data_IF_388232297720
#
_entry.id   IF_388232297720
#
_cell.length_a   1.000
_cell.length_b   1.000
_cell.length_c   1.000
_cell.angle_alpha   90.00
_cell.angle_beta   90.00
_cell.angle_gamma   90.00
#
_symmetry.space_group_name_H-M   'P 1'
#
loop_
_entity.id
_entity.type
_entity.pdbx_description
1 polymer ?
#
# COMPACT_ATOMS: atom_id res chain seq x y z
N UNK A 1 -65.26 -27.62 0.17
CA UNK A 1 -63.86 -29.11 0.58
C UNK A 1 -62.89 -28.65 0.98
N UNK A 2 -62.00 -27.96 1.97
CA UNK A 2 -61.10 -27.64 2.46
C UNK A 2 -59.74 -28.58 2.18
N UNK A 3 -58.57 -28.47 2.07
CA UNK A 3 -57.76 -29.39 2.28
C UNK A 3 -56.17 -28.10 2.49
N UNK A 4 -56.51 -27.76 3.76
CA UNK A 4 -55.06 -26.94 4.44
C UNK A 4 -53.69 -27.27 3.78
N UNK A 5 -53.05 -26.99 3.40
CA UNK A 5 -51.53 -27.08 3.65
C UNK A 5 -50.48 -26.47 3.93
N UNK A 6 -50.50 -27.25 5.62
CA UNK A 6 -49.23 -26.17 6.54
C UNK A 6 -48.20 -26.37 5.84
N UNK A 7 -47.34 -24.91 5.40
CA UNK A 7 -45.66 -24.91 5.06
C UNK A 7 -45.48 -24.33 6.69
N UNK A 8 -44.64 -25.91 7.12
CA UNK A 8 -44.13 -25.82 8.07
C UNK A 8 -42.46 -26.17 7.70
N UNK A 9 -41.77 -25.13 7.46
CA UNK A 9 -40.28 -25.53 6.74
C UNK A 9 -39.28 -24.61 7.97
N UNK A 10 -39.31 -25.54 9.26
CA UNK A 10 -37.83 -25.46 9.99
C UNK A 10 -36.71 -26.03 9.52
N UNK A 11 -36.27 -25.95 8.58
CA UNK A 11 -34.63 -26.18 8.31
C UNK A 11 -33.68 -25.28 8.10
N UNK A 12 -33.40 -25.02 9.22
CA UNK A 12 -32.07 -24.01 9.44
C UNK A 12 -30.67 -24.72 8.86
N UNK A 13 -29.62 -24.43 8.25
CA UNK A 13 -28.73 -25.76 7.81
C UNK A 13 -27.72 -25.35 9.37
N UNK A 14 -27.66 -26.68 9.92
CA UNK A 14 -26.72 -27.03 11.20
C UNK A 14 -25.12 -25.94 10.52
N UNK A 15 -25.06 -25.15 11.66
CA UNK A 15 -23.82 -24.48 11.78
C UNK A 15 -22.73 -25.41 12.55
N UNK A 16 -21.96 -25.90 11.96
CA UNK A 16 -20.75 -26.73 13.20
C UNK A 16 -20.04 -25.75 14.04
N UNK A 17 -20.54 -25.79 15.04
CA UNK A 17 -19.97 -24.75 16.38
C UNK A 17 -18.89 -25.67 17.08
N UNK A 18 -17.64 -24.53 16.13
CA UNK A 18 -16.30 -24.68 17.13
C UNK A 18 -16.20 -24.29 18.06
N UNK A 19 -16.92 -24.38 19.45
CA UNK A 19 -16.77 -23.95 20.72
C UNK A 19 -15.03 -24.34 21.29
N UNK A 20 -14.09 -23.23 20.85
CA UNK A 20 -13.08 -22.80 21.24
C UNK A 20 -13.03 -22.15 22.64
N UNK A 21 -13.65 -22.32 23.84
CA UNK A 21 -13.45 -22.27 25.52
C UNK A 21 -11.94 -21.85 25.45
N UNK A 22 -11.37 -20.61 25.91
CA UNK A 22 -10.46 -20.38 26.56
C UNK A 22 -11.10 -20.39 27.76
N UNK A 23 -10.45 -21.31 29.11
CA UNK A 23 -10.67 -21.24 30.12
C UNK A 23 -9.91 -20.66 30.60
N UNK A 24 -10.01 -19.69 30.92
CA UNK A 24 -9.00 -18.73 32.25
C UNK A 24 -9.16 -19.42 33.66
N UNK A 25 -8.91 -19.96 34.00
CA UNK A 25 -8.47 -20.39 35.30
C UNK A 25 -7.73 -19.13 36.56
N UNK A 26 -9.06 -18.28 36.79
CA UNK A 26 -8.89 -17.54 37.42
C UNK A 26 -9.19 -17.89 39.27
N UNK A 27 -8.15 -18.49 40.38
CA UNK A 27 -8.38 -18.21 41.43
C UNK A 27 -9.20 -17.30 42.43
N UNK A 28 -10.20 -17.57 43.09
CA UNK A 28 -11.12 -16.76 43.85
C UNK A 28 -10.15 -15.61 44.89
N UNK A 29 -10.84 -14.56 44.87
CA UNK A 29 -12.18 -14.32 45.79
C UNK A 29 -12.91 -13.01 45.31
N UNK A 30 -13.86 -12.76 45.99
CA UNK A 30 -14.10 -11.14 46.19
C UNK A 30 -15.29 -11.17 44.92
N UNK A 31 -16.97 -10.66 45.64
CA UNK A 31 -18.41 -10.89 45.23
C UNK A 31 -18.43 -9.47 44.57
N UNK A 32 -19.33 -9.12 43.24
CA UNK A 32 -20.17 -8.51 43.54
C UNK A 32 -19.70 -7.15 42.22
N UNK A 33 -18.42 -7.11 41.45
CA UNK A 33 -18.09 -6.04 40.47
C UNK A 33 -18.36 -6.66 38.84
N UNK A 34 -18.08 -8.38 39.07
CA UNK A 34 -17.80 -9.15 37.55
C UNK A 34 -18.99 -8.68 36.64
N UNK A 35 -20.41 -8.86 37.04
CA UNK A 35 -21.68 -8.44 36.10
C UNK A 35 -21.72 -7.37 35.48
N UNK A 36 -21.23 -6.42 35.76
CA UNK A 36 -21.00 -5.01 34.92
C UNK A 36 -19.78 -5.07 33.98
N UNK A 37 -18.53 -5.44 34.13
CA UNK A 37 -17.41 -5.91 33.42
C UNK A 37 -17.74 -6.92 32.84
N UNK A 38 -18.58 -7.79 32.82
CA UNK A 38 -18.14 -9.11 31.76
C UNK A 38 -19.55 -9.09 30.83
N UNK A 39 -20.47 -8.08 30.79
CA UNK A 39 -21.75 -7.49 30.33
C UNK A 39 -21.19 -6.23 28.99
N UNK A 40 -20.34 -5.13 29.75
CA UNK A 40 -19.48 -4.31 29.22
C UNK A 40 -18.49 -4.96 28.43
N UNK A 41 -17.72 -6.13 28.69
CA UNK A 41 -16.72 -6.53 27.87
C UNK A 41 -17.54 -7.81 26.80
N UNK A 42 -18.60 -8.29 27.26
CA UNK A 42 -19.31 -8.57 25.97
C UNK A 42 -20.10 -7.42 24.66
N UNK A 43 -20.27 -6.73 25.16
CA UNK A 43 -20.67 -5.19 24.42
C UNK A 43 -19.59 -4.88 23.57
N UNK A 44 -18.07 -4.63 24.27
CA UNK A 44 -17.22 -4.49 23.44
C UNK A 44 -16.71 -5.21 22.13
N UNK A 45 -16.71 -6.39 22.66
CA UNK A 45 -16.57 -7.51 22.28
C UNK A 45 -17.97 -8.24 20.79
N UNK A 46 -18.78 -7.11 21.41
CA UNK A 46 -20.14 -7.27 20.06
C UNK A 46 -19.90 -5.96 19.15
N UNK A 47 -19.09 -4.81 19.92
CA UNK A 47 -19.18 -3.89 19.04
C UNK A 47 -17.63 -3.91 17.94
N UNK A 48 -16.98 -5.15 18.68
CA UNK A 48 -15.66 -4.78 18.05
C UNK A 48 -15.57 -4.88 16.56
N UNK A 49 -15.58 -3.81 15.53
CA UNK A 49 -16.16 -4.30 13.87
C UNK A 49 -14.45 -5.44 13.88
N UNK A 50 -15.51 -6.38 13.20
CA UNK A 50 -13.94 -8.06 13.69
C UNK A 50 -13.59 -7.70 11.61
N UNK A 51 -12.53 -7.72 11.19
CA UNK A 51 -11.73 -7.42 10.07
C UNK A 51 -11.32 -9.34 9.57
N UNK A 52 -10.60 -9.16 8.27
CA UNK A 52 -10.51 -10.38 8.38
C UNK A 52 -9.18 -11.22 8.87
N UNK A 53 -7.66 -9.22 8.82
CA UNK A 53 -6.64 -9.66 10.17
C UNK A 53 -7.28 -10.18 11.36
N UNK A 54 -8.17 -10.28 11.84
CA UNK A 54 -8.55 -10.66 13.31
C UNK A 54 -8.82 -12.06 13.04
N UNK A 55 -9.33 -12.76 11.75
CA UNK A 55 -9.65 -14.21 11.74
C UNK A 55 -8.58 -15.36 11.26
N UNK A 56 -7.78 -14.22 10.22
CA UNK A 56 -6.75 -15.25 9.61
C UNK A 56 -4.97 -15.34 10.25
N UNK A 57 -4.35 -15.41 10.12
CA UNK A 57 -3.03 -15.73 10.96
C UNK A 57 -1.97 -14.87 9.96
N UNK A 58 -2.27 -14.68 8.59
CA UNK A 58 -1.80 -13.72 7.67
C UNK A 58 -2.73 -13.28 6.21
N UNK A 59 -1.74 -12.49 5.57
CA UNK A 59 -2.67 -11.95 4.45
C UNK A 59 -2.65 -12.65 3.52
N UNK A 60 -1.73 -13.86 3.26
CA UNK A 60 -0.99 -14.84 2.25
C UNK A 60 -2.26 -15.62 2.76
N UNK A 61 -2.58 -16.76 3.86
CA UNK A 61 -3.56 -17.12 3.74
C UNK A 61 -5.14 -17.00 3.73
N UNK A 62 -5.26 -15.64 4.19
CA UNK A 62 -6.67 -14.66 3.27
C UNK A 62 -6.60 -15.22 2.13
N UNK A 63 -5.67 -14.72 1.42
CA UNK A 63 -5.40 -14.28 -0.18
C UNK A 63 -5.94 -15.98 -0.98
N UNK A 64 -5.30 -16.99 -0.34
CA UNK A 64 -5.04 -18.41 -0.53
C UNK A 64 -6.92 -18.45 -0.25
N UNK A 65 -7.36 -18.59 0.86
CA UNK A 65 -9.11 -18.66 0.98
C UNK A 65 -9.54 -18.19 -0.40
N UNK A 66 -9.31 -16.79 -0.40
CA UNK A 66 -10.17 -16.08 -1.03
C UNK A 66 -9.91 -16.19 -2.54
N UNK A 67 -8.76 -17.19 -3.10
CA UNK A 67 -8.33 -17.83 -4.26
C UNK A 67 -9.33 -19.02 -4.40
N UNK A 68 -9.49 -19.65 -3.22
CA UNK A 68 -10.19 -20.88 -3.41
C UNK A 68 -11.25 -21.13 -3.53
N UNK A 69 -11.81 -19.98 -3.17
CA UNK A 69 -13.60 -19.30 -3.14
C UNK A 69 -14.30 -18.82 -4.09
N UNK A 70 -12.80 -18.75 -5.44
CA UNK A 70 -12.91 -17.84 -7.14
C UNK A 70 -13.63 -19.56 -7.62
N UNK A 71 -14.73 -18.41 -8.37
CA UNK A 71 -15.59 -19.48 -9.11
C UNK A 71 -14.27 -19.71 -10.26
N UNK A 72 -13.54 -19.32 -10.75
CA UNK A 72 -13.05 -19.60 -11.69
C UNK A 72 -11.83 -20.50 -11.48
N UNK A 73 -11.25 -20.17 -10.12
CA UNK A 73 -10.33 -21.11 -9.51
C UNK A 73 -11.36 -23.31 -9.45
N UNK A 74 -12.47 -23.00 -8.91
CA UNK A 74 -13.16 -24.10 -9.10
C UNK A 74 -13.43 -24.87 -10.44
N UNK A 75 -13.38 -23.80 -11.39
CA UNK A 75 -13.99 -24.56 -12.69
C UNK A 75 -12.35 -24.61 -13.61
N UNK A 76 -10.95 -24.20 -12.92
CA UNK A 76 -9.86 -25.11 -12.98
C UNK A 76 -9.61 -26.08 -13.02
N UNK A 77 -10.05 -25.90 -11.20
CA UNK A 77 -9.50 -27.56 -10.83
C UNK A 77 -10.47 -28.69 -11.32
N UNK A 78 -11.51 -28.64 -12.22
CA UNK A 78 -12.25 -29.09 -12.69
C UNK A 78 -12.08 -29.33 -14.28
N UNK A 79 -11.19 -28.42 -14.90
CA UNK A 79 -10.92 -28.56 -16.02
C UNK A 79 -9.60 -29.48 -16.15
N UNK A 80 -9.04 -29.37 -15.19
CA UNK A 80 -7.60 -30.57 -14.54
C UNK A 80 -7.55 -31.84 -14.81
N UNK A 81 -8.56 -31.87 -13.61
CA UNK A 81 -9.35 -33.51 -13.55
C UNK A 81 -9.32 -34.54 -14.81
N UNK A 82 -9.94 -34.50 -15.97
CA UNK A 82 -9.72 -34.87 -17.27
C UNK A 82 -8.15 -34.62 -18.47
N UNK A 83 -7.39 -33.49 -17.67
CA UNK A 83 -5.89 -33.70 -17.63
C UNK A 83 -5.00 -34.82 -17.41
N UNK A 84 -5.89 -35.47 -15.89
CA UNK A 84 -4.81 -36.10 -15.15
C UNK A 84 -5.32 -37.51 -15.28
N UNK A 85 -6.38 -37.83 -16.18
CA UNK A 85 -7.25 -38.86 -16.58
C UNK A 85 -5.97 -39.65 -17.30
N UNK A 86 -5.74 -38.77 -18.54
CA UNK A 86 -5.28 -39.86 -19.52
C UNK A 86 -3.70 -40.23 -19.57
N UNK A 87 -2.96 -39.25 -18.25
CA UNK A 87 -1.64 -39.30 -17.60
C UNK A 87 -1.74 -40.61 -17.08
N UNK A 88 -2.99 -41.03 -16.04
CA UNK A 88 -3.29 -42.00 -15.76
C UNK A 88 -3.67 -43.26 -16.05
N UNK A 89 -4.54 -43.40 -17.17
CA UNK A 89 -4.29 -44.18 -17.83
C UNK A 89 -3.49 -44.85 -19.09
N UNK A 90 -2.54 -43.68 -19.54
CA UNK A 90 -1.32 -43.93 -20.05
C UNK A 90 -0.33 -44.91 -19.74
N UNK A 91 -0.78 -44.91 -18.42
CA UNK A 91 0.51 -46.48 -18.08
C UNK A 91 0.03 -47.73 -18.82
N UNK A 92 -0.93 -47.64 -19.52
CA UNK A 92 -1.57 -49.09 -20.60
C UNK A 92 -0.96 -48.81 -21.64
N UNK A 93 -0.56 -48.09 -22.48
CA UNK A 93 -0.21 -48.12 -23.89
C UNK A 93 1.36 -47.05 -23.61
N UNK A 94 2.30 -47.29 -24.68
CA UNK A 94 3.47 -46.76 -25.11
C UNK A 94 3.17 -45.62 -25.66
N UNK A 95 2.45 -44.72 -25.33
CA UNK A 95 2.85 -42.95 -25.52
C UNK A 95 3.82 -42.54 -24.87
N UNK A 96 4.25 -41.32 -25.22
CA UNK A 96 5.61 -40.67 -24.97
C UNK A 96 4.86 -39.52 -23.92
N UNK A 97 5.21 -40.54 -22.39
CA UNK A 97 5.16 -40.09 -21.70
C UNK A 97 4.72 -38.92 -20.72
N UNK A 98 5.99 -38.41 -21.24
CA UNK A 98 6.75 -37.01 -20.83
C UNK A 98 5.79 -35.58 -20.95
N UNK A 99 5.33 -35.91 -22.56
CA UNK A 99 4.30 -34.54 -22.83
C UNK A 99 3.54 -34.51 -22.40
N UNK A 100 1.97 -35.27 -21.61
CA UNK A 100 1.21 -34.92 -20.85
C UNK A 100 1.33 -34.18 -19.39
N UNK A 101 2.65 -34.94 -19.07
CA UNK A 101 2.99 -34.11 -17.94
C UNK A 101 3.92 -32.59 -18.19
N UNK A 102 4.40 -32.50 -18.99
CA UNK A 102 5.13 -31.41 -19.61
C UNK A 102 3.44 -29.89 -19.39
N UNK A 103 2.44 -30.48 -20.48
CA UNK A 103 1.57 -29.81 -20.50
C UNK A 103 0.81 -29.33 -19.31
N UNK A 104 0.36 -30.32 -18.17
CA UNK A 104 -0.03 -30.36 -16.59
C UNK A 104 0.93 -29.23 -16.49
N UNK A 105 2.36 -29.37 -16.60
CA UNK A 105 2.89 -28.33 -15.88
C UNK A 105 2.82 -26.82 -16.23
N UNK A 106 2.80 -27.14 -17.61
CA UNK A 106 2.42 -25.60 -18.49
C UNK A 106 1.29 -24.89 -17.95
N UNK A 107 0.39 -25.78 -18.07
CA UNK A 107 -1.09 -25.01 -17.76
C UNK A 107 -1.58 -25.04 -16.51
N UNK A 108 -0.71 -25.57 -14.90
CA UNK A 108 -0.75 -25.12 -14.03
C UNK A 108 0.15 -23.75 -13.47
N UNK A 109 1.27 -23.47 -14.37
CA UNK A 109 2.40 -22.39 -14.10
C UNK A 109 1.62 -21.12 -14.97
N UNK A 110 1.11 -21.72 -16.16
CA UNK A 110 0.01 -20.94 -16.73
C UNK A 110 -1.50 -19.79 -16.15
N UNK A 111 -1.59 -20.76 -15.41
CA UNK A 111 -2.90 -20.49 -14.31
C UNK A 111 -2.12 -19.55 -12.87
N UNK A 112 -0.94 -20.21 -12.50
CA UNK A 112 -0.86 -19.73 -11.26
C UNK A 112 -0.13 -18.21 -11.66
N UNK A 113 0.20 -18.11 -12.70
CA UNK A 113 0.81 -16.84 -12.89
C UNK A 113 -0.78 -15.60 -13.70
N UNK A 114 -1.98 -16.21 -14.39
CA UNK A 114 -3.36 -15.46 -14.79
C UNK A 114 -4.28 -15.46 -13.26
N UNK A 115 -4.01 -16.29 -12.06
CA UNK A 115 -5.65 -15.93 -11.32
C UNK A 115 -5.40 -14.86 -10.67
N UNK A 116 -3.66 -14.13 -10.07
CA UNK A 116 -3.67 -13.26 -9.24
C UNK A 116 -4.12 -12.32 -10.21
N UNK A 117 -3.71 -11.99 -11.34
CA UNK A 117 -4.18 -10.64 -12.36
C UNK A 117 -5.88 -11.30 -12.93
N UNK A 118 -6.31 -12.15 -12.65
CA UNK A 118 -7.99 -12.08 -12.56
C UNK A 118 -8.27 -11.79 -11.42
N UNK A 119 -7.91 -11.99 -10.35
CA UNK A 119 -8.44 -11.75 -9.04
C UNK A 119 -8.11 -10.36 -8.65
N UNK A 120 -6.64 -9.35 -8.98
CA UNK A 120 -6.84 -7.90 -9.53
C UNK A 120 -8.10 -7.42 -9.52
N UNK A 121 -8.29 -7.85 -10.89
CA UNK A 121 -9.16 -7.84 -12.36
C UNK A 121 -10.92 -7.13 -11.77
N UNK A 122 -11.18 -8.47 -10.89
CA UNK A 122 -12.49 -8.74 -10.17
C UNK A 122 -12.49 -7.78 -8.72
N UNK A 123 -10.94 -7.25 -8.37
CA UNK A 123 -11.16 -6.79 -7.21
C UNK A 123 -11.56 -5.32 -7.35
N UNK A 124 -10.84 -4.70 -7.90
CA UNK A 124 -10.56 -3.27 -9.10
C UNK A 124 -12.23 -3.22 -9.77
N UNK A 125 -12.51 -4.09 -10.35
CA UNK A 125 -13.91 -4.12 -11.55
C UNK A 125 -15.15 -3.92 -10.54
N UNK A 126 -15.14 -4.64 -9.09
CA UNK A 126 -16.17 -4.86 -7.90
C UNK A 126 -16.41 -3.25 -7.17
N UNK A 127 -15.17 -2.36 -7.24
CA UNK A 127 -15.18 -1.22 -6.60
C UNK A 127 -15.27 -0.49 -7.64
N UNK A 128 -15.18 -0.40 -8.50
CA UNK A 128 -15.37 0.69 -9.91
C UNK A 128 -16.84 0.28 -9.94
N UNK A 129 -17.58 -0.65 -9.82
CA UNK A 129 -18.75 -0.87 -10.04
C UNK A 129 -19.58 0.22 -8.91
N UNK A 130 -19.23 0.07 -7.42
CA UNK A 130 -19.55 0.43 -6.30
C UNK A 130 -19.00 1.35 -6.26
N UNK A 131 -18.85 2.47 -6.72
CA UNK A 131 -18.00 4.02 -6.23
C UNK A 131 -18.95 4.54 -5.55
N UNK A 132 -20.41 4.77 -5.74
CA UNK A 132 -21.55 5.49 -5.25
C UNK A 132 -21.42 5.10 -3.66
N UNK A 133 -21.85 3.27 -3.37
CA UNK A 133 -21.80 3.34 -1.74
C UNK A 133 -20.26 3.48 -1.24
N UNK A 134 -19.17 2.79 -1.77
CA UNK A 134 -17.93 3.74 -1.39
C UNK A 134 -18.01 4.86 -1.00
N UNK A 135 -18.22 5.81 -1.51
CA UNK A 135 -18.03 7.26 -1.51
C UNK A 135 -19.27 7.55 -0.31
N UNK A 136 -20.58 6.85 -0.01
CA UNK A 136 -21.30 6.84 0.65
C UNK A 136 -21.01 6.61 2.06
N UNK A 137 -20.41 5.62 2.21
CA UNK A 137 -19.20 5.10 3.49
C UNK A 137 -18.79 6.07 4.49
N UNK A 138 -18.22 6.35 3.46
CA UNK A 138 -16.71 7.98 3.44
C UNK A 138 -17.28 9.02 3.88
N UNK A 139 -18.68 9.51 3.43
CA UNK A 139 -19.33 10.83 3.84
C UNK A 139 -19.91 10.47 5.53
N UNK A 140 -20.48 9.08 5.69
CA UNK A 140 -21.27 8.65 6.97
C UNK A 140 -20.03 8.31 8.29
N UNK A 141 -18.62 8.13 7.73
CA UNK A 141 -17.73 7.88 8.61
C UNK A 141 -16.96 8.94 8.52
N UNK A 142 -16.57 9.66 7.77
CA UNK A 142 -15.56 10.39 7.72
C UNK A 142 -14.31 10.27 8.17
N UNK A 143 -13.92 8.99 7.07
CA UNK A 143 -12.42 8.28 7.77
C UNK A 143 -11.51 9.87 7.73
N UNK A 144 -10.44 9.39 8.98
CA UNK A 144 -9.10 10.45 8.36
C UNK A 144 -8.06 9.80 7.55
N UNK A 145 -6.91 9.84 8.04
CA UNK A 145 -5.81 9.26 7.33
C UNK A 145 -5.08 8.35 8.01
N UNK A 146 -5.63 8.44 9.53
CA UNK A 146 -5.23 7.00 10.34
C UNK A 146 -5.85 5.83 9.74
N UNK A 147 -5.26 4.58 10.26
CA UNK A 147 -5.92 3.43 9.19
C UNK A 147 -6.56 3.13 10.23
N UNK A 148 -6.53 3.21 11.57
CA UNK A 148 -8.10 2.98 12.17
C UNK A 148 -9.15 3.67 11.88
N UNK A 149 -9.51 4.66 11.58
CA UNK A 149 -10.23 5.36 10.87
C UNK A 149 -11.04 4.76 9.76
N UNK A 150 -10.62 3.58 9.30
CA UNK A 150 -10.94 3.45 7.89
C UNK A 150 -11.07 1.30 8.33
N UNK A 151 -11.26 0.89 9.61
CA UNK A 151 -11.83 -0.26 10.22
C UNK A 151 -13.95 -0.38 10.13
N UNK A 152 -14.14 0.97 10.51
CA UNK A 152 -15.43 0.90 9.96
C UNK A 152 -15.79 0.68 8.54
N UNK A 153 -15.37 1.41 8.11
CA UNK A 153 -15.56 1.65 6.62
C UNK A 153 -15.08 0.36 5.61
N UNK A 154 -14.52 -0.51 6.16
CA UNK A 154 -13.69 -1.58 5.24
C UNK A 154 -14.61 -3.00 5.82
N UNK A 155 -14.96 -3.16 6.92
CA UNK A 155 -16.28 -3.63 7.62
C UNK A 155 -17.77 -3.47 6.99
N UNK A 156 -17.92 -2.28 7.01
CA UNK A 156 -19.62 -2.11 6.72
C UNK A 156 -19.57 -2.31 5.02
N UNK A 157 -18.57 -2.15 3.70
CA UNK A 157 -18.19 -2.84 2.71
C UNK A 157 -17.84 -3.95 2.01
N UNK A 158 -17.35 -4.65 3.40
CA UNK A 158 -17.16 -6.22 3.16
C UNK A 158 -18.37 -6.77 3.44
N UNK A 159 -19.35 -6.45 4.11
CA UNK A 159 -20.76 -6.43 4.49
C UNK A 159 -21.31 -6.40 3.27
N UNK A 160 -21.56 -5.07 2.87
CA UNK A 160 -22.69 -4.55 1.90
C UNK A 160 -22.11 -5.29 0.42
N UNK A 161 -20.99 -5.84 0.25
CA UNK A 161 -20.09 -6.44 -0.82
C UNK A 161 -20.77 -8.06 -1.13
N UNK A 162 -20.90 -8.96 0.15
CA UNK A 162 -21.45 -10.33 0.36
C UNK A 162 -22.91 -10.44 0.30
N UNK A 163 -23.39 -9.21 1.03
CA UNK A 163 -24.70 -9.25 1.45
C UNK A 163 -25.14 -8.60 -0.84
N UNK A 164 -24.84 -7.84 -0.91
CA UNK A 164 -25.47 -7.79 -2.79
C UNK A 164 -24.78 -8.55 -3.62
N UNK A 165 -24.09 -9.53 -3.17
CA UNK A 165 -23.67 -10.77 -3.93
C UNK A 165 -22.64 -10.26 -5.10
N UNK A 166 -22.08 -9.08 -4.85
CA UNK A 166 -21.01 -8.22 -5.51
C UNK A 166 -19.74 -9.09 -5.32
N UNK A 167 -19.10 -9.87 -3.87
CA UNK A 167 -18.51 -10.75 -3.51
C UNK A 167 -18.69 -12.00 -3.27
N UNK A 168 -17.71 -12.97 -3.75
CA UNK A 168 -18.50 -14.15 -2.60
C UNK A 168 -18.10 -14.38 -1.60
N UNK A 169 -17.31 -13.85 -0.77
CA UNK A 169 -16.99 -13.75 0.79
C UNK A 169 -17.73 -12.50 1.52
N UNK A 170 -17.24 -12.74 2.67
CA UNK A 170 -17.56 -11.37 3.50
C UNK A 170 -16.08 -11.03 3.69
N UNK A 171 -15.01 -11.08 2.93
CA UNK A 171 -13.40 -10.65 3.25
C UNK A 171 -12.70 -10.05 2.30
N UNK A 172 -13.68 -9.38 1.61
CA UNK A 172 -13.53 -8.59 0.40
C UNK A 172 -11.70 -7.64 0.64
N UNK A 173 -11.89 -7.34 1.93
CA UNK A 173 -10.53 -6.00 2.01
C UNK A 173 -10.78 -6.62 3.35
N UNK A 174 -8.94 -6.96 3.14
CA UNK A 174 -8.35 -7.75 4.59
C UNK A 174 -8.21 -6.84 5.97
N UNK A 175 -8.04 -5.94 5.58
CA UNK A 175 -7.75 -4.45 6.18
C UNK A 175 -7.98 -3.60 5.98
N UNK A 176 -8.34 -2.28 6.86
CA UNK A 176 -8.26 -0.86 6.77
C UNK A 176 -7.29 -0.55 6.17
N UNK A 177 -5.81 -0.65 5.79
CA UNK A 177 -4.69 -0.35 5.13
C UNK A 177 -4.93 -0.26 3.64
N UNK A 178 -5.94 -1.44 3.60
CA UNK A 178 -6.40 -1.97 1.77
C UNK A 178 -7.21 -1.45 1.57
N UNK A 179 -8.36 -0.95 2.74
CA UNK A 179 -9.66 -0.10 2.18
C UNK A 179 -8.93 1.45 1.65
N UNK A 180 -8.20 1.84 2.67
CA UNK A 180 -7.62 3.14 2.09
C UNK A 180 -6.69 3.22 1.21
N UNK A 181 -6.25 2.02 0.59
CA UNK A 181 -5.13 2.10 -0.55
C UNK A 181 -6.20 2.00 -1.57
N UNK A 182 -6.95 1.20 -1.29
CA UNK A 182 -7.94 1.19 -2.63
C UNK A 182 -8.85 2.49 -2.43
N UNK A 183 -9.30 3.19 -1.98
CA UNK A 183 -9.49 4.46 -1.54
C UNK A 183 -9.14 5.81 -2.52
N UNK A 184 -7.71 5.23 -1.91
CA UNK A 184 -6.68 6.33 -2.71
C UNK A 184 -6.47 5.70 -4.78
N UNK A 185 -6.16 4.60 -4.83
CA UNK A 185 -6.08 4.02 -6.75
C UNK A 185 -7.07 4.04 -6.74
N UNK A 186 -8.74 4.36 -6.20
CA UNK A 186 -9.63 3.96 -7.45
C UNK A 186 -10.59 5.34 -7.46
N UNK A 187 -10.05 5.97 -6.10
CA UNK A 187 -11.26 7.52 -5.94
C UNK A 187 -10.20 8.44 -6.59
N UNK A 188 -9.26 8.71 -5.31
CA UNK A 188 -8.79 10.03 -5.06
C UNK A 188 -7.58 10.48 -5.93
N UNK A 189 -6.92 9.41 -6.26
CA UNK A 189 -5.84 9.93 -7.60
C UNK A 189 -6.29 9.98 -9.06
N UNK A 190 -7.77 9.16 -9.67
CA UNK A 190 -8.26 8.86 -10.98
C UNK A 190 -8.96 10.43 -11.08
N UNK A 191 -9.77 10.48 -9.84
CA UNK A 191 -10.14 12.07 -10.04
C UNK A 191 -9.55 13.42 -9.76
N UNK A 192 -8.70 13.49 -9.21
CA UNK A 192 -7.94 14.69 -9.07
C UNK A 192 -6.70 14.87 -9.87
N UNK A 193 -6.84 13.58 -11.03
CA UNK A 193 -6.01 13.60 -12.11
C UNK A 193 -6.51 14.71 -13.52
N UNK A 194 -7.89 14.17 -13.30
CA UNK A 194 -8.89 14.69 -14.58
C UNK A 194 -9.29 15.98 -14.26
N UNK A 195 -8.98 16.64 -15.47
CA UNK A 195 -8.93 18.11 -14.95
C UNK A 195 -10.45 19.01 -15.44
N UNK A 196 -11.10 18.14 -16.42
CA UNK A 196 -12.52 18.39 -16.94
C UNK A 196 -13.88 17.36 -16.28
N UNK A 197 -14.85 18.58 -15.84
CA UNK A 197 -16.27 17.75 -15.80
C UNK A 197 -16.16 16.83 -16.93
N UNK A 198 -16.51 17.03 -18.48
CA UNK A 198 -16.64 15.84 -19.64
C UNK A 198 -16.01 14.29 -18.80
N UNK A 199 -14.13 14.12 -18.53
CA UNK A 199 -13.71 13.38 -18.68
C UNK A 199 -14.36 12.80 -16.96
N UNK A 200 -14.39 13.74 -16.30
CA UNK A 200 -14.65 12.92 -14.87
C UNK A 200 -16.69 11.86 -14.94
N UNK A 201 -17.35 12.85 -15.70
CA UNK A 201 -18.66 12.16 -15.85
C UNK A 201 -18.75 11.37 -16.57
N UNK A 202 -17.36 11.27 -18.25
CA UNK A 202 -17.39 9.90 -18.58
C UNK A 202 -16.35 8.58 -17.87
N UNK A 203 -16.01 9.21 -17.06
CA UNK A 203 -15.35 7.88 -15.86
C UNK A 203 -16.28 7.19 -15.02
N UNK A 204 -17.15 8.23 -14.26
CA UNK A 204 -17.13 7.97 -12.56
C UNK A 204 -18.52 7.79 -13.10
N UNK A 205 -20.07 8.31 -14.12
CA UNK A 205 -20.94 8.65 -14.62
C UNK A 205 -22.00 9.74 -13.49
N UNK A 206 -22.88 8.71 -12.81
CA UNK A 206 -23.64 9.05 -11.91
C UNK A 206 -23.03 9.41 -10.35
N UNK A 207 -22.35 8.88 -10.06
CA UNK A 207 -21.35 8.62 -9.24
C UNK A 207 -20.67 10.08 -8.96
N UNK A 208 -20.35 10.89 -10.13
CA UNK A 208 -19.75 12.07 -9.46
C UNK A 208 -19.55 12.61 -8.32
N UNK A 209 -21.59 12.85 -8.08
CA UNK A 209 -21.66 13.87 -7.07
C UNK A 209 -21.01 13.51 -5.38
N UNK A 210 -21.57 12.24 -5.49
CA UNK A 210 -21.09 11.55 -4.66
C UNK A 210 -19.43 11.47 -4.28
N UNK A 211 -18.62 10.95 -4.98
CA UNK A 211 -17.59 11.09 -5.23
C UNK A 211 -16.71 12.18 -4.64
N UNK A 212 -17.38 13.36 -5.49
CA UNK A 212 -16.87 14.84 -5.09
C UNK A 212 -17.20 15.18 -3.55
N UNK A 213 -18.25 14.84 -2.71
CA UNK A 213 -18.63 14.75 -1.48
C UNK A 213 -17.67 14.41 -0.57
N UNK A 214 -17.47 13.05 -1.27
CA UNK A 214 -16.61 12.07 -0.20
C UNK A 214 -15.26 12.34 -0.44
N UNK A 215 -14.96 13.34 -1.40
CA UNK A 215 -13.67 13.74 -1.32
C UNK A 215 -13.31 15.15 -0.84
N UNK A 216 -14.27 16.19 -0.19
CA UNK A 216 -14.35 17.30 0.36
C UNK A 216 -14.13 16.57 1.84
N UNK A 217 -15.19 16.07 2.45
CA UNK A 217 -15.40 15.15 3.77
C UNK A 217 -13.43 14.57 4.07
N UNK A 218 -13.24 13.71 3.23
CA UNK A 218 -11.76 13.24 3.62
C UNK A 218 -10.55 14.88 3.31
N UNK A 219 -10.62 15.74 2.75
CA UNK A 219 -9.82 16.79 2.01
C UNK A 219 -10.25 17.25 3.93
N UNK A 220 -11.42 17.83 4.15
CA UNK A 220 -11.23 18.27 5.60
C UNK A 220 -10.72 17.24 6.68
N UNK A 221 -10.45 16.33 6.53
CA UNK A 221 -10.18 16.07 8.02
C UNK A 221 -8.44 15.73 7.72
N UNK A 222 -7.99 15.88 6.32
CA UNK A 222 -6.80 15.61 6.05
C UNK A 222 -5.81 16.82 6.51
N UNK A 223 -6.95 18.40 6.10
CA UNK A 223 -6.29 19.93 6.87
C UNK A 223 -6.46 19.53 8.51
N UNK A 224 -7.38 19.30 8.85
CA UNK A 224 -7.23 19.13 10.24
C UNK A 224 -6.51 18.79 10.82
N UNK A 225 -5.85 16.97 10.29
CA UNK A 225 -4.72 16.49 10.55
C UNK A 225 -3.39 17.30 10.21
N UNK A 226 -3.16 17.68 8.85
CA UNK A 226 -2.27 18.86 8.81
C UNK A 226 -1.80 19.95 9.66
N UNK A 227 -3.43 20.80 10.07
CA UNK A 227 -3.05 21.80 11.17
C UNK A 227 -2.56 21.11 12.04
N UNK A 228 -3.05 20.32 13.18
CA UNK A 228 -2.91 19.62 13.98
C UNK A 228 -1.04 19.43 14.16
N UNK A 229 -0.45 18.57 13.31
CA UNK A 229 0.69 18.09 13.02
C UNK A 229 1.62 19.57 12.72
N UNK A 230 1.21 20.06 11.72
CA UNK A 230 2.58 21.65 12.19
C UNK A 230 1.92 22.66 13.72
N UNK A 231 1.28 22.47 14.38
CA UNK A 231 1.07 22.83 15.14
C UNK A 231 1.70 22.39 17.12
N UNK A 232 1.23 20.92 17.06
CA UNK A 232 1.61 19.98 17.96
C UNK A 232 2.77 19.24 17.68
N UNK A 233 3.06 18.63 16.72
CA UNK A 233 3.69 17.61 16.08
C UNK A 233 4.83 17.95 15.37
N UNK A 234 5.04 19.42 15.51
CA UNK A 234 6.20 19.93 14.59
C UNK A 234 7.49 19.49 15.29
N UNK A 235 7.98 18.52 14.96
CA UNK A 235 9.50 17.91 15.19
C UNK A 235 10.94 19.08 15.19
N UNK A 236 11.03 19.85 16.34
CA UNK A 236 11.97 20.68 16.41
C UNK A 236 13.37 19.82 17.39
N UNK A 237 14.14 19.35 16.54
CA UNK A 237 15.64 19.16 17.63
C UNK A 237 16.21 19.79 18.31
N UNK A 238 16.57 19.22 19.40
CA UNK A 238 17.53 19.86 20.27
C UNK A 238 18.98 19.59 19.77
N UNK A 239 19.88 20.74 19.69
CA UNK A 239 21.14 20.47 19.15
C UNK A 239 21.69 20.25 17.60
N UNK A 240 21.03 20.71 16.76
CA UNK A 240 21.39 21.10 15.57
C UNK A 240 22.48 21.74 14.87
N UNK A 241 23.56 22.08 15.80
CA UNK A 241 24.77 22.92 15.66
C UNK A 241 25.86 21.94 15.74
N UNK A 242 25.99 20.96 15.92
CA UNK A 242 26.72 19.80 15.83
C UNK A 242 26.48 18.89 14.55
N UNK A 243 25.32 18.59 13.76
CA UNK A 243 25.12 17.96 13.04
C UNK A 243 25.88 18.82 11.92
N UNK A 244 26.56 17.75 11.05
CA UNK A 244 27.20 17.82 9.78
C UNK A 244 26.77 16.94 8.73
N UNK A 245 26.93 17.96 7.80
CA UNK A 245 25.68 17.16 6.43
C UNK A 245 26.89 16.21 5.80
N UNK A 246 26.61 15.51 5.07
CA UNK A 246 27.78 14.34 4.66
C UNK A 246 28.49 14.71 3.34
N UNK A 247 28.19 16.13 2.90
CA UNK A 247 29.94 16.89 2.17
C UNK A 247 30.74 17.31 2.58
N UNK A 248 30.64 17.79 4.20
CA UNK A 248 31.46 17.52 4.82
C UNK A 248 32.66 16.32 5.14
N UNK A 249 32.06 15.41 5.20
CA UNK A 249 32.77 13.90 5.32
C UNK A 249 33.34 13.43 4.40
N UNK A 250 32.61 13.34 3.34
CA UNK A 250 32.70 13.09 2.06
C UNK A 250 33.91 14.02 1.10
N UNK A 251 34.53 13.99 0.55
CA UNK A 251 35.11 14.24 -0.85
C UNK A 251 34.54 14.47 -1.84
N UNK A 252 33.75 13.21 -2.52
CA UNK A 252 32.56 13.53 -3.24
C UNK A 252 31.65 12.75 -3.39
N UNK A 253 30.44 13.45 -3.42
CA UNK A 253 28.77 12.67 -3.58
C UNK A 253 29.36 11.08 -3.73
N UNK A 254 30.14 11.10 -4.70
CA UNK A 254 30.09 9.61 -5.47
C UNK A 254 30.53 8.35 -4.43
N UNK A 255 31.41 8.76 -3.56
CA UNK A 255 32.28 8.13 -2.03
C UNK A 255 30.95 7.82 -1.36
N UNK A 256 29.86 8.36 -1.24
CA UNK A 256 29.17 8.56 -0.29
C UNK A 256 27.69 7.48 -0.75
N UNK A 257 27.42 7.59 -2.75
CA UNK A 257 26.55 6.96 -3.12
C UNK A 257 26.91 5.57 -3.18
N UNK A 258 28.76 4.99 -3.25
CA UNK A 258 28.88 4.06 -3.19
C UNK A 258 29.04 3.31 -1.69
N UNK A 259 28.97 3.94 -0.59
CA UNK A 259 28.99 3.30 0.50
C UNK A 259 27.80 2.88 0.80
N UNK A 260 26.85 3.50 0.32
CA UNK A 260 25.26 3.45 0.56
C UNK A 260 24.97 2.62 -0.17
N UNK A 261 24.89 1.81 -1.68
CA UNK A 261 24.77 0.78 -2.41
C UNK A 261 25.45 -0.75 -1.88
N UNK A 262 26.75 -0.41 -1.09
CA UNK A 262 27.30 -1.36 -0.60
C UNK A 262 26.71 -1.69 0.33
N UNK A 263 25.74 -0.75 1.55
CA UNK A 263 25.75 -0.84 3.30
C UNK A 263 24.31 -1.15 3.15
N UNK A 264 23.06 -0.97 1.97
CA UNK A 264 22.14 -1.39 1.84
C UNK A 264 22.06 -3.06 1.25
N UNK A 265 20.35 -3.29 1.02
CA UNK A 265 19.86 -4.47 0.66
C UNK A 265 20.07 -4.58 -0.79
N UNK A 266 21.26 -3.99 -1.56
CA UNK A 266 20.81 -4.04 -2.93
C UNK A 266 22.68 -5.39 -3.32
N UNK A 267 23.58 -5.37 -1.59
CA UNK A 267 24.37 -6.21 -2.14
C UNK A 267 24.01 -7.54 -3.22
N UNK A 268 22.89 -8.42 -3.00
CA UNK A 268 22.22 -9.62 -3.68
C UNK A 268 22.01 -8.76 -5.17
N UNK A 269 21.69 -7.58 -5.73
CA UNK A 269 21.54 -7.04 -6.62
C UNK A 269 22.56 -6.76 -7.29
N UNK A 270 23.74 -6.43 -6.51
CA UNK A 270 25.56 -6.18 -6.98
C UNK A 270 25.99 -7.41 -7.69
N UNK A 271 25.82 -8.66 -6.71
CA UNK A 271 26.18 -9.90 -6.71
C UNK A 271 26.03 -10.45 -7.87
N UNK A 272 24.32 -9.73 -8.15
CA UNK A 272 23.43 -10.53 -9.50
C UNK A 272 24.58 -9.90 -10.93
N UNK A 273 25.01 -8.70 -10.39
CA UNK A 273 25.53 -8.03 -11.47
C UNK A 273 26.69 -8.30 -11.95
N UNK A 274 27.49 -8.40 -10.83
CA UNK A 274 29.11 -9.13 -11.02
C UNK A 274 28.93 -10.64 -11.87
N UNK A 275 27.64 -11.44 -11.25
CA UNK A 275 27.77 -12.77 -11.97
C UNK A 275 26.94 -12.34 -13.75
N UNK A 276 26.38 -11.35 -14.10
CA UNK A 276 26.14 -10.98 -15.27
C UNK A 276 27.04 -10.55 -15.93
N UNK A 277 28.27 -10.07 -15.56
CA UNK A 277 29.48 -9.33 -15.61
C UNK A 277 30.65 -11.15 -16.09
N UNK A 278 30.55 -11.64 -15.10
CA UNK A 278 31.19 -12.63 -15.87
C UNK A 278 30.92 -13.90 -16.40
N UNK A 279 29.36 -13.67 -16.83
CA UNK A 279 28.38 -14.90 -17.91
C UNK A 279 28.82 -14.13 -19.32
N UNK A 280 29.24 -12.59 -19.40
CA UNK A 280 29.57 -11.93 -20.45
C UNK A 280 31.26 -12.25 -20.75
N UNK A 281 32.76 -12.63 -19.82
CA UNK A 281 33.69 -12.63 -20.24
C UNK A 281 33.98 -12.66 -21.39
N UNK A 282 33.26 -13.28 -22.54
CA UNK A 282 33.87 -14.00 -23.67
C UNK A 282 33.29 -12.78 -24.66
N UNK A 283 32.31 -11.30 -24.37
CA UNK A 283 31.83 -10.98 -25.03
C UNK A 283 32.70 -9.68 -24.91
N UNK A 284 33.85 -9.09 -25.34
CA UNK A 284 35.14 -8.62 -25.65
C UNK A 284 35.16 -7.50 -25.01
N UNK A 285 35.99 -7.00 -24.53
CA UNK A 285 36.26 -5.59 -23.43
C UNK A 285 35.09 -4.60 -23.37
N UNK A 286 34.63 -3.98 -24.17
CA UNK A 286 33.55 -2.67 -24.80
C UNK A 286 32.64 -3.19 -24.02
N UNK A 287 32.07 -4.12 -24.03
CA UNK A 287 30.58 -4.39 -23.71
C UNK A 287 30.59 -4.89 -22.62
N UNK A 288 31.65 -5.51 -21.74
CA UNK A 288 31.54 -5.78 -20.24
C UNK A 288 31.81 -4.11 -19.57
N UNK A 289 32.89 -2.97 -20.17
CA UNK A 289 32.56 -1.76 -19.90
C UNK A 289 30.93 -1.39 -19.24
N UNK A 290 30.42 -1.37 -20.70
CA UNK A 290 28.96 -0.83 -21.21
C UNK A 290 28.08 -0.84 -20.20
N UNK A 291 28.40 -2.42 -19.88
CA UNK A 291 27.37 -3.72 -18.64
C UNK A 291 27.50 -3.08 -17.36
N UNK A 292 29.49 -2.76 -17.30
CA UNK A 292 29.54 -2.31 -15.57
C UNK A 292 28.99 -1.13 -15.50
N UNK A 293 28.77 -0.14 -16.40
CA UNK A 293 28.40 1.41 -16.42
C UNK A 293 26.88 1.14 -16.39
N UNK A 294 26.22 0.22 -17.13
CA UNK A 294 24.74 0.35 -17.55
C UNK A 294 24.49 -0.16 -16.18
N UNK A 295 24.61 -1.06 -15.12
CA UNK A 295 24.35 -1.88 -13.90
C UNK A 295 24.58 -0.91 -12.89
N UNK A 296 25.94 -0.10 -12.59
CA UNK A 296 26.20 0.96 -11.52
C UNK A 296 24.84 1.97 -11.81
N UNK A 297 24.65 2.49 -12.99
CA UNK A 297 23.43 3.92 -12.95
C UNK A 297 22.56 3.02 -12.60
N UNK A 298 21.91 1.48 -13.03
CA UNK A 298 20.88 1.40 -12.57
C UNK A 298 20.73 1.18 -11.09
N UNK A 299 21.86 0.85 -10.18
CA UNK A 299 21.79 0.55 -8.60
C UNK A 299 21.47 1.75 -7.79
N UNK A 300 22.17 3.05 -9.35
CA UNK A 300 22.28 4.70 -8.51
C UNK A 300 20.98 5.28 -8.56
N UNK A 301 19.90 4.43 -9.58
CA UNK A 301 18.73 4.94 -9.88
C UNK A 301 17.92 4.13 -8.85
N UNK A 302 18.05 2.81 -8.87
CA UNK A 302 17.52 2.46 -7.54
C UNK A 302 17.10 2.75 -6.39
N UNK A 303 18.91 3.17 -5.94
CA UNK A 303 19.05 3.83 -4.04
C UNK A 303 18.27 5.07 -4.55
N UNK A 304 18.50 6.19 -5.33
CA UNK A 304 17.39 6.89 -5.47
C UNK A 304 15.87 6.56 -5.49
N UNK A 305 15.50 5.85 -6.08
CA UNK A 305 13.88 5.09 -6.09
C UNK A 305 13.93 4.74 -4.71
N UNK A 306 14.71 4.06 -3.77
CA UNK A 306 14.02 3.56 -2.73
C UNK A 306 13.54 4.55 -1.28
N UNK A 307 14.62 5.75 -1.26
CA UNK A 307 14.33 6.97 -0.56
C UNK A 307 13.47 7.39 -0.41
N UNK A 308 12.30 7.98 -1.56
CA UNK A 308 10.63 8.33 -1.26
C UNK A 308 9.72 6.94 -0.46
N UNK A 309 10.75 5.77 -0.83
CA UNK A 309 9.71 4.74 -0.62
C UNK A 309 9.94 4.43 0.86
N UNK A 310 11.07 4.61 1.44
CA UNK A 310 11.17 4.32 3.11
C UNK A 310 9.78 5.45 4.32
N UNK A 311 9.95 6.59 3.12
CA UNK A 311 9.36 7.33 3.83
C UNK A 311 7.57 7.31 4.09
N UNK A 312 6.78 7.25 5.06
CA UNK A 312 5.52 7.46 4.97
C UNK A 312 4.81 8.72 5.24
N UNK A 313 3.39 8.65 5.32
CA UNK A 313 2.86 9.74 5.15
C UNK A 313 3.36 10.88 5.85
N UNK A 314 3.32 10.40 7.24
CA UNK A 314 4.27 11.42 8.41
C UNK A 314 5.61 12.27 8.23
N UNK A 315 6.14 11.25 7.20
CA UNK A 315 7.64 11.68 6.75
C UNK A 315 7.39 12.80 6.29
N UNK A 316 6.59 12.48 5.17
CA UNK A 316 6.38 13.23 3.80
C UNK A 316 6.16 14.64 4.33
N UNK A 317 4.85 14.71 5.32
CA UNK A 317 4.29 15.98 5.64
C UNK A 317 5.02 16.73 6.34
N UNK A 318 6.17 15.87 7.40
CA UNK A 318 7.34 16.58 8.16
C UNK A 318 8.50 17.37 7.31
N UNK A 319 8.39 16.42 6.17
CA UNK A 319 9.35 17.45 4.98
C UNK A 319 8.81 18.07 4.33
N UNK A 320 7.84 18.76 4.34
CA UNK A 320 7.03 19.71 3.47
C UNK A 320 6.57 20.47 4.54
N UNK A 321 6.48 20.52 5.55
CA UNK A 321 6.59 21.72 6.87
C UNK A 321 7.56 21.65 7.34
N UNK A 322 8.84 21.19 7.29
CA UNK A 322 10.09 21.82 7.05
C UNK A 322 10.63 22.80 5.90
N UNK A 323 10.34 22.50 5.14
CA UNK A 323 10.43 23.20 3.76
C UNK A 323 9.67 24.59 4.13
N UNK A 324 8.39 24.74 4.62
CA UNK A 324 7.27 25.56 4.52
C UNK A 324 7.96 26.59 5.52
N UNK A 325 8.85 25.98 6.62
CA UNK A 325 8.52 26.57 8.00
C UNK A 325 10.54 26.88 8.21
N UNK A 326 11.08 26.55 6.91
CA UNK A 326 12.59 27.20 7.11
C UNK A 326 12.96 28.85 6.49
N UNK A 327 13.06 29.55 7.41
CA UNK A 327 13.16 31.12 7.00
C UNK A 327 14.61 31.25 6.15
N UNK A 328 15.52 30.52 6.04
CA UNK A 328 16.33 30.57 5.79
C UNK A 328 16.16 30.42 3.92
N UNK A 329 16.85 31.25 2.87
CA UNK A 329 16.62 31.12 1.69
C UNK A 329 18.07 30.71 0.86
N UNK A 330 17.77 29.99 -0.63
CA UNK A 330 18.84 29.32 -1.52
C UNK A 330 19.62 28.49 -1.06
N UNK A 331 20.72 28.41 -0.96
CA UNK A 331 21.62 27.12 -1.00
C UNK A 331 21.58 26.99 0.86
N UNK A 332 21.47 28.07 1.53
CA UNK A 332 22.02 27.62 2.70
C UNK A 332 20.56 27.20 3.56
N UNK A 333 19.52 27.93 2.88
CA UNK A 333 18.26 27.36 3.66
C UNK A 333 18.08 25.84 3.48
N UNK A 334 18.26 24.98 2.16
CA UNK A 334 18.19 23.37 1.63
C UNK A 334 19.24 22.91 2.75
N UNK A 335 20.79 23.65 3.19
CA UNK A 335 21.82 22.92 3.56
C UNK A 335 20.65 22.37 5.06
N UNK A 336 19.98 23.61 5.89
CA UNK A 336 19.66 23.59 7.10
C UNK A 336 18.54 22.65 6.73
N UNK A 337 17.86 22.67 5.47
CA UNK A 337 16.29 21.39 5.89
C UNK A 337 17.09 20.07 5.74
N UNK A 338 18.36 20.12 4.83
CA UNK A 338 18.59 18.68 4.56
C UNK A 338 19.50 18.24 6.32
N UNK A 339 19.97 18.43 7.12
CA UNK A 339 20.21 18.45 8.33
C UNK A 339 19.36 18.44 9.24
N UNK A 340 18.06 18.82 9.44
CA UNK A 340 16.72 18.87 10.00
C UNK A 340 16.17 17.30 9.96
N UNK A 341 16.59 17.38 8.30
CA UNK A 341 15.32 16.19 8.01
C UNK A 341 16.55 14.85 8.05
N UNK A 342 17.71 14.90 7.83
CA UNK A 342 18.68 13.81 7.94
C UNK A 342 18.48 13.24 9.56
N UNK A 343 18.44 13.70 10.39
CA UNK A 343 18.37 14.23 12.16
C UNK A 343 17.01 13.37 12.72
N UNK A 344 16.16 14.12 11.83
CA UNK A 344 14.46 13.39 12.26
C UNK A 344 14.25 11.65 11.54
N UNK A 345 14.66 11.63 10.09
CA UNK A 345 14.60 10.13 9.78
C UNK A 345 15.75 9.17 10.54
N UNK A 346 16.55 9.56 10.90
CA UNK A 346 17.66 8.84 11.81
C UNK A 346 16.93 8.32 13.41
N UNK A 347 16.39 9.67 13.75
CA UNK A 347 15.62 8.92 14.86
C UNK A 347 14.45 8.78 15.41
N UNK A 348 13.32 9.19 14.02
CA UNK A 348 12.67 8.01 13.86
C UNK A 348 12.78 6.27 13.39
N UNK A 349 13.80 6.47 13.20
CA UNK A 349 14.67 4.70 12.75
C UNK A 349 13.57 5.04 10.71
N UNK A 350 13.19 5.60 10.63
CA UNK A 350 12.71 5.42 9.14
C UNK A 350 13.86 5.69 8.02
N UNK A 351 15.29 6.16 8.35
CA UNK A 351 16.79 5.31 7.94
C UNK A 351 17.74 5.32 8.86
N UNK A 352 18.74 4.08 8.32
CA UNK A 352 19.42 3.61 9.38
C UNK A 352 20.80 4.37 9.70
N UNK A 353 20.76 5.97 8.98
CA UNK A 353 21.64 6.57 9.08
C UNK A 353 21.38 7.98 9.20
N UNK A 354 22.15 8.87 9.82
CA UNK A 354 22.20 10.57 10.00
C UNK A 354 22.46 11.00 8.20
N UNK A 355 22.69 10.36 7.75
CA UNK A 355 23.00 10.56 5.85
C UNK A 355 21.95 9.97 5.02
N UNK A 356 21.10 10.87 5.09
CA UNK A 356 19.34 10.08 4.16
C UNK A 356 19.83 11.24 3.07
N UNK A 357 20.18 12.61 3.16
CA UNK A 357 20.46 13.34 1.93
C UNK A 357 22.32 13.89 2.43
N UNK A 358 22.66 14.18 0.91
CA UNK A 358 24.17 14.48 1.08
C UNK A 358 24.43 16.31 1.12
N UNK A 359 23.67 17.06 1.02
CA UNK A 359 23.60 18.31 1.20
C UNK A 359 22.46 18.61 0.55
N UNK A 360 22.47 20.14 0.54
CA UNK A 360 21.08 21.01 0.50
C UNK A 360 21.18 21.12 -1.31
N UNK A 361 21.61 20.94 -2.76
CA UNK A 361 21.32 20.57 -3.45
C UNK A 361 20.69 19.44 -3.70
N UNK A 362 21.34 17.90 -3.23
CA UNK A 362 20.51 16.74 -3.57
C UNK A 362 19.06 16.78 -2.56
N UNK A 363 19.25 17.20 -1.47
CA UNK A 363 17.41 17.98 -0.58
C UNK A 363 16.86 18.54 -1.79
N UNK A 364 17.39 19.73 -2.51
CA UNK A 364 16.66 20.78 -3.69
C UNK A 364 15.50 19.45 -4.49
N UNK A 365 16.97 18.92 -4.96
CA UNK A 365 17.10 17.58 -6.30
C UNK A 365 15.88 16.50 -5.97
N UNK A 366 15.83 16.30 -4.54
CA UNK A 366 14.84 15.13 -3.84
C UNK A 366 13.56 15.85 -3.89
N UNK A 367 13.28 17.18 -3.42
CA UNK A 367 12.07 17.13 -3.28
C UNK A 367 11.22 18.04 -4.81
N UNK A 368 12.66 18.40 -5.62
CA UNK A 368 11.96 18.79 -7.13
C UNK A 368 11.71 17.34 -8.19
N UNK A 369 12.56 16.46 -7.50
CA UNK A 369 11.88 15.01 -8.81
C UNK A 369 10.86 13.96 -7.91
N UNK A 370 10.82 13.83 -7.00
CA UNK A 370 9.53 12.90 -6.44
C UNK A 370 8.54 13.71 -5.73
N UNK A 371 8.59 15.23 -5.64
CA UNK A 371 7.40 15.59 -5.15
C UNK A 371 6.85 16.95 -6.29
N UNK A 372 7.73 17.76 -7.04
CA UNK A 372 7.17 18.51 -7.90
C UNK A 372 7.12 18.45 -9.11
N UNK A 373 7.91 17.19 -9.54
CA UNK A 373 7.35 16.34 -10.88
C UNK A 373 6.19 15.74 -10.46
N UNK A 374 6.01 14.75 -9.88
CA UNK A 374 4.53 13.97 -9.91
C UNK A 374 3.48 15.38 -9.96
N UNK A 375 3.38 16.51 -8.97
CA UNK A 375 2.59 17.25 -9.18
C UNK A 375 2.14 17.84 -10.80
N UNK A 376 3.25 17.42 -11.18
CA UNK A 376 2.87 18.40 -12.84
C UNK A 376 3.05 17.53 -13.75
N UNK A 377 3.81 16.07 -13.57
CA UNK A 377 3.17 15.33 -14.45
C UNK A 377 1.58 14.55 -14.85
N UNK A 378 1.53 14.54 -13.14
CA UNK A 378 -0.03 14.08 -12.92
C UNK A 378 0.26 12.35 -13.12
N UNK A 379 1.36 11.96 -13.14
CA UNK A 379 1.55 10.38 -13.95
C UNK A 379 2.07 9.93 -12.44
N UNK A 380 2.03 8.40 -12.34
CA UNK A 380 2.48 7.34 -11.46
C UNK A 380 3.59 7.48 -11.80
N UNK A 381 5.07 7.61 -11.21
CA UNK A 381 6.33 6.90 -11.55
C UNK A 381 6.39 5.76 -10.90
N UNK A 382 6.64 5.00 -11.70
CA UNK A 382 6.30 3.05 -11.53
C UNK A 382 4.99 2.70 -9.58
N UNK A 383 3.92 2.52 -10.20
CA UNK A 383 2.96 2.10 -9.56
C UNK A 383 3.20 2.70 -8.07
N UNK A 384 3.94 4.16 -7.76
CA UNK A 384 3.95 4.90 -6.86
C UNK A 384 2.52 5.92 -6.63
N UNK A 385 2.14 5.69 -5.11
CA UNK A 385 1.09 6.40 -5.34
C UNK A 385 1.44 7.97 -5.40
N UNK A 386 0.18 8.95 -6.00
CA UNK A 386 0.76 10.21 -5.93
C UNK A 386 0.49 11.03 -5.18
N UNK A 387 0.15 10.72 -4.10
CA UNK A 387 -0.01 11.70 -2.49
C UNK A 387 -0.70 13.00 -2.87
N UNK A 388 -2.11 12.32 -3.63
CA UNK A 388 -2.77 13.68 -4.07
C UNK A 388 -3.23 14.69 -2.94
N UNK A 389 -3.36 14.26 -1.77
CA UNK A 389 -3.79 14.83 -0.28
C UNK A 389 -2.26 15.90 -0.13
N UNK A 390 -1.39 15.98 -0.56
CA UNK A 390 0.26 16.69 -0.42
C UNK A 390 0.24 17.76 -1.32
N UNK A 391 -0.70 18.04 -2.51
CA UNK A 391 -0.73 18.78 -3.34
C UNK A 391 -0.54 20.36 -2.81
N UNK A 392 -1.36 20.45 -2.07
CA UNK A 392 -1.61 21.99 -1.68
C UNK A 392 -0.71 22.29 -1.18
N UNK A 393 0.51 21.37 -0.13
CA UNK A 393 1.71 21.85 0.39
C UNK A 393 2.69 21.87 -0.37
N UNK A 394 2.72 21.10 -1.11
CA UNK A 394 3.72 20.92 -2.28
C UNK A 394 4.02 22.13 -3.17
N UNK A 395 2.84 22.79 -3.46
CA UNK A 395 2.44 23.93 -4.46
C UNK A 395 2.70 25.13 -2.82
N UNK A 396 3.08 25.37 -2.18
CA UNK A 396 3.12 26.10 -1.23
C UNK A 396 4.33 26.05 -0.44
N UNK A 397 5.09 24.66 -0.37
CA UNK A 397 6.46 24.59 -0.44
C UNK A 397 7.10 25.43 -1.48
N UNK A 398 6.67 25.24 -2.30
CA UNK A 398 7.42 25.59 -3.94
C UNK A 398 7.19 27.35 -4.16
N UNK A 399 6.20 27.49 -3.55
CA UNK A 399 5.95 29.64 -3.31
C UNK A 399 6.83 29.81 -2.53
N UNK A 400 6.96 29.45 -1.35
CA UNK A 400 8.18 29.89 -0.35
C UNK A 400 9.32 29.70 -0.57
N UNK A 401 9.92 28.90 -1.59
CA UNK A 401 10.93 28.91 -1.95
C UNK A 401 11.20 29.56 -3.02
N UNK A 402 10.30 30.22 -4.20
CA UNK A 402 10.52 30.72 -4.93
C UNK A 402 10.37 32.22 -4.70
N UNK A 403 9.55 33.11 -3.62
CA UNK A 403 9.92 34.09 -3.31
C UNK A 403 10.71 34.39 -2.15
N UNK A 404 11.65 33.76 -1.81
CA UNK A 404 12.76 34.50 -1.03
C UNK A 404 13.86 35.62 -2.12
N UNK A 405 13.71 36.56 -1.63
CA UNK A 405 15.05 37.34 -2.27
C UNK A 405 16.42 37.12 -2.15
N UNK A 406 16.60 36.33 -3.61
CA UNK A 406 18.67 36.78 -3.72
C UNK A 406 19.19 37.96 -2.37
N UNK A 407 19.66 37.60 -0.80
CA UNK A 407 20.27 38.41 -0.46
C UNK A 407 21.37 38.68 -1.07
#
# INVERSE_FOLDING_TARGET
MQIVRSCNFNNKPLIPSSNWHIAIRMRGDGVKDRSIDVLSLKHFESQKVVLPQDLFMDNFTWMFYEFFKCFTFHTWLLLLLPMWLPGFLSQIKSINRIFPFKLCILVSCLVGIFLPNIYSFSHKSVLTNQLTQFSKEIVEHAPGTDTHDWETVAANLNSYFYENKAWNTEYFFFNAAECQKAFRKVLLEPFSVKKDESSKIKSFGDSVPYIEEALQVYSTEFEKKWKLFNTEKVWSPDNLEHVQLPKKTYRYKFTWVLKRIFNLWLFPAFILFLACIYVSWDKGHLFRILCCGGGFLLMVRVFQNMRPFSMHMEDKMQFLSTIINEQESGANGWDEIAKKMNRYLFEKKVWTSEEFFFDGIDCEWFFNHFFYRLLSTKKPMFDRPLNVELWPYIKEAQLTRKQAPPV
#
